data_IF_605745660464
#
_entry.id   IF_605745660464
#
_cell.length_a   1.000
_cell.length_b   1.000
_cell.length_c   1.000
_cell.angle_alpha   90.00
_cell.angle_beta   90.00
_cell.angle_gamma   90.00
#
_symmetry.space_group_name_H-M   'P 1'
#
loop_
_entity.id
_entity.type
_entity.pdbx_description
1 polymer ?
#
# COMPACT_ATOMS: atom_id res chain seq x y z
N UNK A 1 44.76 40.91 24.56
CA UNK A 1 44.21 40.20 25.67
C UNK A 1 44.20 40.91 26.83
N UNK A 2 44.90 41.38 27.51
CA UNK A 2 44.94 42.32 29.02
C UNK A 2 43.90 43.13 28.92
N UNK A 3 43.94 44.01 27.52
CA UNK A 3 42.93 45.15 27.69
C UNK A 3 41.74 44.48 27.45
N UNK A 4 41.33 44.16 26.94
CA UNK A 4 39.87 43.66 26.96
C UNK A 4 39.36 43.34 28.24
N UNK A 5 40.15 42.82 29.00
CA UNK A 5 40.03 42.04 30.26
C UNK A 5 39.70 42.55 31.29
N UNK A 6 40.94 43.84 31.53
CA UNK A 6 40.48 44.70 31.88
C UNK A 6 39.57 46.06 31.99
N UNK A 7 39.11 46.26 30.27
CA UNK A 7 37.56 46.83 30.07
C UNK A 7 36.40 46.05 30.81
N UNK A 8 36.39 44.93 30.92
CA UNK A 8 34.93 44.52 31.21
C UNK A 8 35.04 44.31 32.68
N UNK A 9 36.55 44.23 33.27
CA UNK A 9 36.20 44.25 34.53
C UNK A 9 36.11 45.51 35.42
N UNK A 10 36.39 46.89 34.98
CA UNK A 10 36.46 47.89 35.37
C UNK A 10 34.75 48.66 34.99
N UNK A 11 34.24 47.88 34.09
CA UNK A 11 32.57 48.13 33.71
C UNK A 11 32.26 47.17 34.18
N UNK A 12 31.33 47.22 35.44
CA UNK A 12 30.25 45.85 35.57
C UNK A 12 28.72 46.31 35.19
N UNK A 13 28.73 47.25 34.55
CA UNK A 13 27.21 47.39 34.02
C UNK A 13 27.05 47.02 32.81
N UNK A 14 28.28 46.81 32.02
CA UNK A 14 28.16 45.91 31.00
C UNK A 14 27.99 44.78 30.98
N UNK A 15 28.96 44.49 31.66
CA UNK A 15 29.01 42.75 32.24
C UNK A 15 27.57 42.21 32.15
N UNK A 16 26.98 42.85 33.09
CA UNK A 16 25.56 42.71 33.96
C UNK A 16 24.43 42.70 32.73
N UNK A 17 24.53 43.78 32.02
CA UNK A 17 23.65 43.39 31.30
C UNK A 17 24.11 42.33 29.70
N UNK A 18 25.30 42.23 29.29
CA UNK A 18 25.80 41.34 28.50
C UNK A 18 25.06 39.84 29.62
N UNK A 19 25.61 39.69 30.37
CA UNK A 19 25.13 38.53 31.25
C UNK A 19 23.33 37.98 31.40
N UNK A 20 22.84 39.07 31.63
CA UNK A 20 21.24 39.45 31.33
C UNK A 20 20.86 38.51 30.15
N UNK A 21 21.44 39.30 29.35
CA UNK A 21 21.09 39.14 27.55
C UNK A 21 21.26 37.83 27.24
N UNK A 22 22.83 37.11 27.93
CA UNK A 22 22.91 35.99 27.52
C UNK A 22 21.61 34.30 28.07
N UNK A 23 21.30 35.12 29.36
CA UNK A 23 20.39 34.05 29.95
C UNK A 23 19.12 34.40 29.22
N UNK A 24 18.76 35.72 29.27
CA UNK A 24 17.08 35.55 28.88
C UNK A 24 17.37 34.83 27.19
N UNK A 25 18.40 34.93 26.70
CA UNK A 25 18.16 34.52 25.12
C UNK A 25 18.96 32.41 25.20
N UNK A 26 19.60 32.38 25.99
CA UNK A 26 19.45 30.69 26.49
C UNK A 26 17.78 30.38 26.95
N UNK A 27 17.46 31.54 27.68
CA UNK A 27 15.96 30.83 28.07
C UNK A 27 14.73 30.72 26.63
N UNK A 28 15.26 32.01 26.18
CA UNK A 28 14.42 31.39 25.05
C UNK A 28 14.48 30.64 23.85
N UNK A 29 15.66 30.78 23.45
CA UNK A 29 16.14 29.04 22.89
C UNK A 29 15.94 27.98 23.35
N UNK A 30 15.89 27.82 24.77
CA UNK A 30 15.58 26.38 25.13
C UNK A 30 13.80 26.40 24.98
N UNK A 31 13.11 27.41 24.98
CA UNK A 31 11.77 27.17 24.66
C UNK A 31 11.37 26.92 22.95
N UNK A 32 12.27 27.61 22.30
CA UNK A 32 11.83 27.68 21.05
C UNK A 32 12.71 26.28 20.40
N UNK A 33 13.98 25.37 20.80
CA UNK A 33 14.47 24.53 20.42
C UNK A 33 13.06 23.65 19.76
N UNK A 34 13.75 23.02 18.20
CA UNK A 34 12.97 21.74 18.04
C UNK A 34 13.38 20.83 18.67
N UNK A 35 12.20 19.50 19.48
CA UNK A 35 13.25 18.68 20.12
C UNK A 35 12.58 17.39 18.77
N UNK A 36 13.14 16.52 18.48
CA UNK A 36 12.83 15.93 17.56
C UNK A 36 13.80 14.64 18.72
N UNK A 37 13.23 13.38 18.47
CA UNK A 37 13.04 12.01 19.55
C UNK A 37 14.13 11.00 18.95
N UNK A 38 14.12 11.07 17.44
CA UNK A 38 15.40 10.58 16.67
C UNK A 38 15.94 11.64 15.61
N UNK A 39 17.14 11.83 15.22
CA UNK A 39 17.68 12.56 14.74
C UNK A 39 17.07 12.23 13.11
N UNK A 40 16.61 13.04 12.05
CA UNK A 40 16.72 12.58 11.21
C UNK A 40 17.80 12.54 9.66
N UNK A 41 18.12 10.91 10.26
CA UNK A 41 18.92 10.02 8.93
C UNK A 41 18.15 9.69 8.17
N UNK A 42 18.74 9.85 6.87
CA UNK A 42 18.56 9.74 5.46
C UNK A 42 19.46 8.18 5.22
N UNK A 43 18.55 7.15 5.45
CA UNK A 43 19.26 5.75 5.15
C UNK A 43 19.68 5.81 3.52
N UNK A 44 19.10 6.17 2.59
CA UNK A 44 19.54 6.07 1.22
C UNK A 44 19.01 5.30 0.38
N UNK A 45 18.36 4.00 0.95
CA UNK A 45 17.79 2.53 0.79
C UNK A 45 16.35 2.59 0.31
N UNK A 46 16.41 1.98 -0.70
CA UNK A 46 14.96 1.46 -1.36
C UNK A 46 14.71 0.37 -1.06
N UNK A 47 13.84 -0.15 -0.74
CA UNK A 47 13.52 -1.15 -1.25
C UNK A 47 12.21 -1.65 -2.13
N UNK A 48 12.02 -2.83 -3.03
CA UNK A 48 11.73 -3.09 -3.74
C UNK A 48 10.94 -4.48 -3.77
N UNK A 49 9.56 -4.99 -3.17
CA UNK A 49 9.44 -6.13 -2.97
C UNK A 49 8.55 -6.53 -4.16
N UNK A 50 8.33 -7.93 -4.59
CA UNK A 50 7.60 -7.95 -5.40
C UNK A 50 6.87 -9.97 -5.17
N UNK A 51 5.63 -9.74 -4.99
CA UNK A 51 5.28 -11.33 -4.75
C UNK A 51 4.93 -11.86 -6.08
N UNK A 52 5.56 -13.48 -5.94
CA UNK A 52 4.61 -14.23 -7.28
C UNK A 52 4.80 -15.69 -6.71
N UNK A 53 3.47 -15.44 -6.77
CA UNK A 53 2.77 -16.85 -5.78
C UNK A 53 3.28 -18.42 -6.29
N UNK A 54 3.24 -19.39 -5.94
CA UNK A 54 3.14 -20.65 -6.26
C UNK A 54 5.05 -20.89 -6.98
N UNK A 55 5.85 -19.94 -7.22
CA UNK A 55 7.12 -19.93 -7.83
C UNK A 55 7.77 -20.68 -6.91
N UNK A 56 9.16 -21.23 -6.98
CA UNK A 56 10.63 -21.29 -6.42
C UNK A 56 11.25 -20.39 -6.96
N UNK A 57 12.61 -20.21 -5.83
CA UNK A 57 13.52 -19.41 -5.57
C UNK A 57 13.78 -18.96 -7.01
N UNK A 58 14.30 -19.57 -7.75
CA UNK A 58 15.10 -19.96 -8.83
C UNK A 58 14.12 -19.18 -10.05
N UNK A 59 12.88 -19.69 -10.01
CA UNK A 59 11.94 -18.42 -10.86
C UNK A 59 11.91 -17.12 -10.38
N UNK A 60 11.54 -17.25 -9.47
CA UNK A 60 11.46 -15.74 -8.70
C UNK A 60 12.91 -14.90 -9.11
N UNK A 61 13.91 -15.63 -9.07
CA UNK A 61 15.51 -14.80 -9.73
C UNK A 61 15.23 -14.37 -10.53
N UNK A 62 14.73 -15.95 -11.82
CA UNK A 62 14.75 -15.64 -13.20
C UNK A 62 14.03 -14.49 -13.86
N UNK A 63 12.78 -14.46 -13.41
CA UNK A 63 11.82 -13.87 -13.92
C UNK A 63 11.22 -12.48 -13.06
N UNK A 64 11.76 -12.24 -11.84
CA UNK A 64 11.47 -10.90 -11.34
C UNK A 64 12.79 -10.47 -10.66
N UNK A 65 13.63 -11.10 -10.07
CA UNK A 65 14.85 -10.34 -9.20
C UNK A 65 15.70 -9.58 -10.56
N UNK A 66 16.37 -10.29 -11.52
CA UNK A 66 17.22 -10.52 -12.95
C UNK A 66 16.45 -9.01 -13.53
N UNK A 67 15.02 -9.32 -14.15
CA UNK A 67 14.49 -8.01 -14.83
C UNK A 67 14.65 -6.88 -14.35
N UNK A 68 14.25 -6.62 -13.17
CA UNK A 68 14.13 -5.74 -11.78
C UNK A 68 15.63 -4.86 -11.78
N UNK A 69 16.68 -5.93 -11.55
CA UNK A 69 17.84 -5.17 -11.40
C UNK A 69 18.72 -4.80 -12.22
N UNK A 70 18.57 -5.29 -13.23
CA UNK A 70 18.84 -4.79 -15.03
C UNK A 70 18.43 -3.32 -15.21
N UNK A 71 17.28 -3.29 -14.66
CA UNK A 71 16.59 -2.29 -15.35
C UNK A 71 17.24 -0.93 -13.98
N UNK A 72 17.29 -1.33 -12.90
CA UNK A 72 17.75 -0.33 -12.23
C UNK A 72 19.72 -0.07 -12.05
N UNK A 73 20.23 -0.70 -12.81
CA UNK A 73 21.71 -0.98 -12.98
C UNK A 73 21.92 0.62 -14.36
N UNK A 74 20.65 0.45 -14.67
CA UNK A 74 20.91 1.72 -16.17
C UNK A 74 20.84 3.10 -15.44
N UNK A 75 20.41 3.06 -14.21
CA UNK A 75 20.12 4.63 -13.70
C UNK A 75 21.26 4.80 -12.72
N UNK A 76 21.84 6.03 -13.04
CA UNK A 76 22.64 6.90 -12.54
C UNK A 76 22.21 7.50 -11.28
N UNK A 77 23.36 7.49 -10.17
CA UNK A 77 23.50 7.37 -8.71
C UNK A 77 22.92 6.48 -7.76
N UNK A 78 23.12 5.31 -8.54
CA UNK A 78 22.89 3.80 -7.55
C UNK A 78 24.19 3.98 -7.25
N UNK A 79 24.68 3.37 -6.02
CA UNK A 79 25.34 2.71 -5.58
C UNK A 79 25.95 1.58 -5.18
N UNK A 80 24.90 0.98 -5.12
CA UNK A 80 25.21 -0.55 -4.30
C UNK A 80 23.39 -1.37 -4.95
N UNK A 81 22.93 -2.50 -5.09
CA UNK A 81 21.86 -3.13 -5.50
C UNK A 81 22.11 -4.50 -5.06
N UNK A 82 21.41 -4.95 -3.98
CA UNK A 82 21.22 -6.46 -3.37
C UNK A 82 19.69 -7.17 -3.86
N UNK A 83 19.63 -7.57 -4.29
CA UNK A 83 18.61 -8.58 -5.20
C UNK A 83 18.51 -10.33 -4.25
N UNK A 84 17.58 -10.13 -3.08
CA UNK A 84 17.39 -11.87 -2.58
C UNK A 84 16.12 -12.35 -3.27
N UNK A 85 16.22 -13.52 -3.85
CA UNK A 85 15.44 -14.04 -4.28
C UNK A 85 14.35 -15.59 -2.89
N UNK A 86 13.54 -15.54 -2.74
CA UNK A 86 13.06 -16.46 -1.75
C UNK A 86 11.42 -17.17 -2.44
N UNK A 87 11.38 -18.45 -1.78
CA UNK A 87 10.32 -18.91 -2.76
C UNK A 87 9.09 -17.78 -2.57
N UNK A 88 8.59 -17.87 -4.05
CA UNK A 88 7.01 -16.78 -3.96
C UNK A 88 7.27 -15.38 -4.04
N UNK A 89 8.93 -15.06 -3.11
CA UNK A 89 9.20 -13.72 -3.12
C UNK A 89 10.36 -12.98 -3.72
N UNK A 90 10.37 -11.89 -4.07
CA UNK A 90 11.62 -10.86 -4.35
C UNK A 90 11.98 -10.17 -3.60
N UNK A 91 12.98 -9.62 -3.46
CA UNK A 91 13.36 -8.43 -2.42
C UNK A 91 14.74 -7.74 -3.03
N UNK A 92 14.50 -6.50 -3.38
CA UNK A 92 15.34 -5.60 -3.56
C UNK A 92 15.67 -4.76 -3.15
N UNK A 93 17.16 -4.55 -2.34
CA UNK A 93 17.56 -3.37 -1.86
C UNK A 93 18.45 -2.87 -2.79
N UNK A 94 18.07 -1.40 -2.85
CA UNK A 94 19.07 -0.30 -3.31
C UNK A 94 19.30 0.34 -2.58
N UNK A 95 20.83 0.77 -2.31
CA UNK A 95 21.16 2.19 -2.11
C UNK A 95 22.23 2.98 -3.07
N UNK A 96 21.68 4.76 -2.73
CA UNK A 96 21.69 5.73 -3.84
C UNK A 96 23.08 6.16 -3.10
N UNK A 97 24.00 6.83 -3.98
CA UNK A 97 24.61 7.27 -4.24
C UNK A 97 24.73 8.57 -2.71
N UNK A 98 25.44 8.31 -1.10
CA UNK A 98 25.20 9.93 -0.86
C UNK A 98 25.88 10.66 -1.27
N UNK A 99 26.68 10.82 -2.40
CA UNK A 99 27.38 12.00 -2.90
C UNK A 99 26.24 12.27 -4.45
N UNK A 100 25.06 12.00 -4.71
CA UNK A 100 24.26 12.35 -5.83
C UNK A 100 24.11 13.66 -5.52
N UNK A 101 23.96 14.41 -6.33
CA UNK A 101 23.59 16.00 -6.10
C UNK A 101 21.73 16.47 -5.74
N UNK A 102 21.14 15.10 -6.71
CA UNK A 102 19.68 15.43 -6.41
C UNK A 102 19.00 13.83 -6.22
N UNK A 103 19.16 13.52 -4.95
CA UNK A 103 18.64 12.19 -4.46
C UNK A 103 17.08 12.08 -5.00
N UNK A 104 16.51 13.07 -4.73
CA UNK A 104 14.60 12.57 -5.34
C UNK A 104 14.59 12.48 -7.01
N UNK A 105 15.55 12.82 -7.48
CA UNK A 105 15.78 12.94 -9.25
C UNK A 105 15.74 10.89 -9.29
N UNK A 106 17.00 10.64 -8.34
CA UNK A 106 16.82 9.49 -8.11
C UNK A 106 16.18 8.61 -8.06
N UNK A 107 15.53 8.95 -7.17
CA UNK A 107 14.57 8.09 -6.74
C UNK A 107 13.03 8.19 -8.04
N UNK A 108 12.85 9.29 -8.27
CA UNK A 108 11.98 9.28 -9.63
C UNK A 108 12.26 8.59 -10.25
N UNK A 109 13.51 8.80 -10.97
CA UNK A 109 14.05 7.73 -12.17
C UNK A 109 13.88 6.20 -11.88
N UNK A 110 14.39 5.35 -10.18
CA UNK A 110 14.52 4.41 -10.06
C UNK A 110 12.30 3.79 -10.39
N UNK A 111 11.60 5.09 -9.57
CA UNK A 111 10.16 4.34 -9.81
C UNK A 111 9.64 4.45 -11.35
N UNK A 112 10.16 5.07 -12.07
CA UNK A 112 9.97 5.59 -13.72
C UNK A 112 10.34 4.06 -14.25
N UNK A 113 11.57 3.79 -13.77
CA UNK A 113 12.26 2.36 -14.52
C UNK A 113 11.61 1.37 -14.12
N UNK A 114 11.45 1.09 -12.89
CA UNK A 114 10.02 0.38 -12.06
C UNK A 114 9.12 0.26 -13.02
N UNK A 115 8.40 1.24 -13.26
CA UNK A 115 6.63 0.80 -14.02
C UNK A 115 7.03 0.46 -15.21
N UNK A 116 7.89 0.88 -15.93
CA UNK A 116 8.48 0.21 -17.38
C UNK A 116 8.86 -1.10 -17.43
N UNK A 117 8.95 -2.16 -16.22
CA UNK A 117 9.28 -3.25 -16.54
C UNK A 117 8.11 -4.18 -16.71
N UNK A 118 8.21 -4.22 -18.13
CA UNK A 118 7.19 -4.89 -18.55
C UNK A 118 7.05 -6.65 -18.81
N UNK A 119 8.10 -7.21 -18.60
CA UNK A 119 8.39 -8.32 -18.74
C UNK A 119 8.26 -9.24 -17.61
N UNK A 120 7.24 -9.06 -16.50
CA UNK A 120 6.94 -9.64 -15.50
C UNK A 120 5.83 -10.61 -15.52
N UNK A 121 5.91 -11.86 -15.04
CA UNK A 121 4.84 -12.78 -15.36
C UNK A 121 3.60 -12.75 -14.69
N UNK A 122 2.46 -12.42 -15.32
CA UNK A 122 1.37 -12.02 -15.22
C UNK A 122 0.68 -12.82 -13.67
N UNK A 123 0.94 -13.80 -13.21
CA UNK A 123 0.53 -14.07 -12.12
C UNK A 123 1.61 -13.45 -11.12
N UNK A 124 2.31 -12.87 -11.50
CA UNK A 124 3.07 -11.91 -9.89
C UNK A 124 2.32 -10.56 -9.67
N UNK A 125 2.43 -10.02 -8.53
CA UNK A 125 1.94 -8.78 -8.00
C UNK A 125 2.79 -7.76 -8.80
N UNK A 126 1.81 -6.70 -8.55
CA UNK A 126 2.86 -5.62 -8.83
C UNK A 126 4.00 -5.29 -7.96
N UNK A 127 4.97 -4.30 -8.07
CA UNK A 127 6.27 -4.44 -7.49
C UNK A 127 6.14 -2.96 -6.37
N UNK A 128 6.43 -3.49 -4.75
CA UNK A 128 6.11 -2.49 -4.11
C UNK A 128 7.01 -1.92 -3.93
N UNK A 129 7.05 -0.48 -3.62
CA UNK A 129 8.30 0.40 -3.94
C UNK A 129 8.08 0.53 -2.51
N UNK A 130 9.46 0.92 -1.62
CA UNK A 130 9.57 1.39 0.18
C UNK A 130 10.74 2.17 -0.18
N UNK A 131 10.53 3.59 0.29
CA UNK A 131 11.97 4.25 0.68
C UNK A 131 11.45 4.43 2.66
N UNK A 132 13.30 3.74 2.28
CA UNK A 132 13.75 3.65 4.05
C UNK A 132 13.95 5.11 4.30
N UNK A 133 13.11 5.89 5.12
CA UNK A 133 13.28 7.30 5.46
C UNK A 133 12.48 7.29 7.73
N UNK A 134 13.72 7.59 8.15
CA UNK A 134 13.69 8.03 9.66
C UNK A 134 12.56 8.54 9.90
N UNK A 135 11.76 9.83 8.63
CA UNK A 135 10.89 11.03 9.37
C UNK A 135 9.51 9.93 9.21
N UNK A 136 9.52 8.71 8.43
CA UNK A 136 8.31 8.25 8.50
C UNK A 136 8.66 7.22 10.03
N UNK A 137 8.52 7.68 11.24
CA UNK A 137 8.67 6.66 12.41
C UNK A 137 7.11 6.87 13.21
N UNK A 138 6.89 5.45 13.08
CA UNK A 138 6.00 5.28 13.94
C UNK A 138 5.78 5.96 14.90
N UNK A 139 4.69 6.70 15.79
CA UNK A 139 4.17 7.98 16.41
C UNK A 139 3.31 7.37 17.34
N UNK A 140 2.34 6.12 16.71
CA UNK A 140 1.18 5.71 17.76
C UNK A 140 0.56 4.46 17.01
N UNK A 141 0.20 3.26 17.67
CA UNK A 141 -0.44 2.40 17.42
C UNK A 141 -1.79 2.53 18.21
N UNK A 142 -2.98 2.38 17.81
CA UNK A 142 -4.20 2.32 18.03
C UNK A 142 -5.07 1.07 17.58
N UNK A 143 -5.49 0.45 18.27
CA UNK A 143 -5.86 -1.33 18.47
C UNK A 143 -7.25 -1.20 18.38
N UNK A 144 -8.30 -1.28 17.42
CA UNK A 144 -9.50 -1.46 17.84
C UNK A 144 -9.93 -2.81 17.50
N UNK A 145 -10.87 -3.39 18.74
CA UNK A 145 -11.31 -4.35 19.42
C UNK A 145 -12.76 -4.75 19.51
N UNK A 146 -13.30 -5.84 18.83
CA UNK A 146 -15.01 -5.42 19.10
C UNK A 146 -15.48 -6.36 20.31
N UNK A 147 -15.77 -5.60 21.32
CA UNK A 147 -16.34 -5.93 22.46
C UNK A 147 -16.42 -6.98 23.23
N UNK A 148 -17.46 -7.89 21.82
CA UNK A 148 -18.14 -9.04 22.06
C UNK A 148 -16.78 -10.44 20.61
N UNK A 149 -15.97 -10.03 20.72
CA UNK A 149 -15.01 -10.62 19.87
C UNK A 149 -15.26 -10.59 18.46
N UNK A 150 -14.84 -11.09 16.78
CA UNK A 150 -15.20 -11.15 16.21
C UNK A 150 -15.92 -12.68 15.73
N UNK A 151 -17.00 -13.11 15.90
CA UNK A 151 -17.60 -14.54 15.59
C UNK A 151 -17.82 -14.63 14.02
N UNK A 152 -18.21 -13.95 13.70
CA UNK A 152 -18.65 -13.85 12.15
C UNK A 152 -18.20 -12.56 11.17
N UNK A 153 -18.33 -12.93 10.02
CA UNK A 153 -18.21 -11.37 8.94
C UNK A 153 -18.63 -10.29 9.20
N UNK A 154 -19.86 -10.54 9.66
CA UNK A 154 -20.81 -9.19 9.68
C UNK A 154 -20.00 -8.64 11.31
N UNK A 155 -19.58 -8.57 12.05
CA UNK A 155 -18.87 -8.14 13.38
C UNK A 155 -17.74 -7.78 12.84
N UNK A 156 -16.61 -8.10 11.42
CA UNK A 156 -15.71 -7.55 10.78
C UNK A 156 -15.71 -6.48 10.21
N UNK A 157 -16.67 -6.86 9.20
CA UNK A 157 -17.45 -5.48 8.32
C UNK A 157 -17.67 -4.27 9.35
N UNK A 158 -18.46 -4.39 10.26
CA UNK A 158 -18.69 -3.42 11.28
C UNK A 158 -17.09 -2.66 11.74
N UNK A 159 -16.37 -3.60 11.97
CA UNK A 159 -14.89 -3.30 12.42
C UNK A 159 -14.10 -2.84 11.71
N UNK A 160 -13.93 -3.27 10.49
CA UNK A 160 -13.83 -1.95 9.38
C UNK A 160 -13.62 -0.65 9.09
N UNK A 161 -15.17 -0.49 9.42
CA UNK A 161 -16.09 0.56 8.89
C UNK A 161 -15.82 1.28 10.13
N UNK A 162 -15.47 0.82 11.28
CA UNK A 162 -14.91 1.79 12.40
C UNK A 162 -13.52 2.08 11.98
N UNK A 163 -12.77 1.15 11.63
CA UNK A 163 -11.28 1.60 11.28
C UNK A 163 -11.15 2.50 10.22
N UNK A 164 -11.62 2.19 8.92
CA UNK A 164 -11.57 3.47 8.00
C UNK A 164 -12.08 4.80 8.15
N UNK A 165 -13.12 5.14 9.26
CA UNK A 165 -14.02 6.08 9.54
C UNK A 165 -12.72 6.93 10.78
N UNK A 166 -12.31 5.79 11.55
CA UNK A 166 -10.39 6.34 12.34
C UNK A 166 -9.40 6.71 11.67
N UNK A 167 -9.18 6.11 10.17
CA UNK A 167 -8.08 6.43 9.56
C UNK A 167 -8.40 7.92 8.90
N UNK A 168 -9.17 7.85 8.27
CA UNK A 168 -10.11 9.20 7.68
C UNK A 168 -9.13 10.21 8.58
N UNK A 169 -10.24 10.22 9.94
CA UNK A 169 -9.59 11.30 11.43
C UNK A 169 -8.66 11.41 11.41
N UNK A 170 -7.47 10.02 11.05
CA UNK A 170 -6.51 10.49 11.85
C UNK A 170 -5.46 11.59 10.54
N UNK A 171 -5.59 10.79 9.15
CA UNK A 171 -5.16 11.98 8.27
C UNK A 171 -5.30 13.03 8.11
N UNK A 172 -6.87 13.57 8.77
CA UNK A 172 -7.23 14.95 8.56
C UNK A 172 -6.44 15.74 9.88
N UNK A 173 -5.24 14.92 10.52
CA UNK A 173 -4.54 15.83 11.68
C UNK A 173 -3.72 16.33 10.86
N UNK A 174 -3.31 17.62 11.23
CA UNK A 174 -1.31 18.08 10.79
C UNK A 174 -0.65 17.64 11.24
N UNK A 175 0.57 17.01 10.29
CA UNK A 175 1.50 16.38 10.88
C UNK A 175 1.02 14.67 10.82
N UNK A 176 0.35 14.49 10.62
CA UNK A 176 0.15 13.06 10.16
C UNK A 176 0.25 12.55 8.48
N UNK A 177 1.43 12.12 8.14
CA UNK A 177 1.80 11.68 6.78
C UNK A 177 1.35 10.17 5.87
N UNK A 178 0.99 9.36 7.00
CA UNK A 178 0.47 8.02 6.55
C UNK A 178 -0.36 7.24 8.16
N UNK A 179 -1.04 6.32 7.56
CA UNK A 179 -1.66 5.69 8.65
C UNK A 179 -2.03 3.89 7.75
N UNK A 180 -0.92 3.11 8.31
CA UNK A 180 -0.83 1.46 7.89
C UNK A 180 -1.74 1.20 9.37
N UNK A 181 -2.24 -0.08 8.11
CA UNK A 181 -3.48 -0.52 8.82
C UNK A 181 -2.81 -2.58 9.05
N UNK A 182 -2.79 -3.08 10.03
CA UNK A 182 -2.48 -4.44 10.19
C UNK A 182 -4.16 -4.84 10.81
N UNK A 183 -4.22 -5.98 10.33
CA UNK A 183 -5.62 -6.91 10.44
C UNK A 183 -6.53 -6.50 9.70
N UNK A 184 -6.12 -5.49 8.92
CA UNK A 184 -7.36 -5.33 7.98
C UNK A 184 -7.33 -5.87 6.78
N UNK A 185 -8.31 -7.29 6.37
CA UNK A 185 -8.54 -8.03 5.31
C UNK A 185 -9.30 -7.25 4.19
N UNK A 186 -8.86 -7.71 3.22
CA UNK A 186 -9.77 -7.27 1.96
C UNK A 186 -10.91 -7.79 1.82
N UNK A 187 -11.74 -6.67 1.97
CA UNK A 187 -13.01 -7.37 1.17
C UNK A 187 -13.14 -8.19 -0.13
N UNK A 188 -13.53 -9.66 -0.15
CA UNK A 188 -13.40 -10.26 -1.35
C UNK A 188 -15.30 -11.23 -2.01
N UNK A 189 -15.35 -11.24 -2.95
CA UNK A 189 -16.73 -11.87 -3.81
C UNK A 189 -16.29 -13.64 -3.58
N UNK A 190 -16.27 -14.19 -2.49
CA UNK A 190 -15.95 -15.85 -2.76
C UNK A 190 -17.24 -16.58 -3.47
N UNK A 191 -16.84 -17.24 -4.92
CA UNK A 191 -17.64 -17.85 -5.28
C UNK A 191 -16.95 -19.09 -5.77
N UNK A 192 -17.31 -20.18 -4.59
CA UNK A 192 -17.70 -21.30 -4.64
C UNK A 192 -18.47 -22.40 -5.03
N UNK A 193 -17.96 -22.44 -6.16
CA UNK A 193 -18.40 -23.73 -7.49
C UNK A 193 -18.79 -24.94 -7.37
N UNK A 194 -19.83 -25.37 -7.34
CA UNK A 194 -19.88 -27.15 -7.06
C UNK A 194 -19.76 -27.92 -8.32
N UNK A 195 -18.81 -28.70 -8.10
CA UNK A 195 -18.36 -29.86 -9.24
C UNK A 195 -19.63 -30.71 -10.02
N UNK A 196 -20.07 -31.11 -9.09
CA UNK A 196 -21.33 -31.90 -9.46
C UNK A 196 -22.17 -31.01 -10.37
N UNK A 197 -22.49 -30.14 -10.09
CA UNK A 197 -23.47 -29.12 -10.85
C UNK A 197 -23.06 -28.61 -12.18
N UNK A 198 -21.95 -28.23 -12.19
CA UNK A 198 -20.79 -28.14 -13.32
C UNK A 198 -20.62 -29.42 -14.38
N UNK A 199 -20.73 -30.80 -13.65
CA UNK A 199 -20.63 -32.00 -14.26
C UNK A 199 -22.05 -32.48 -15.00
N UNK A 200 -23.01 -31.96 -14.32
CA UNK A 200 -24.92 -31.86 -14.64
C UNK A 200 -24.93 -31.12 -16.27
N UNK A 201 -24.79 -29.87 -15.77
CA UNK A 201 -24.98 -28.49 -16.91
C UNK A 201 -23.45 -28.68 -18.04
N UNK A 202 -22.82 -29.30 -17.56
CA UNK A 202 -21.73 -29.53 -18.81
C UNK A 202 -21.12 -28.43 -18.95
N UNK A 203 -20.84 -27.33 -17.80
CA UNK A 203 -19.64 -26.02 -17.92
C UNK A 203 -18.43 -26.65 -17.47
N UNK A 204 -17.73 -25.82 -18.37
CA UNK A 204 -16.11 -25.95 -17.80
C UNK A 204 -15.71 -24.94 -16.72
N UNK A 205 -15.05 -25.30 -15.77
CA UNK A 205 -14.60 -24.45 -14.75
C UNK A 205 -14.11 -22.78 -15.45
N UNK A 206 -13.81 -23.00 -16.66
CA UNK A 206 -12.89 -21.72 -17.59
C UNK A 206 -13.95 -21.02 -17.86
N UNK A 207 -14.98 -21.62 -18.52
CA UNK A 207 -15.95 -20.86 -19.08
C UNK A 207 -16.66 -20.32 -17.45
N UNK A 208 -16.64 -20.41 -16.29
CA UNK A 208 -17.07 -19.12 -15.10
C UNK A 208 -16.06 -18.82 -15.05
N UNK A 209 -14.85 -19.24 -15.15
CA UNK A 209 -13.69 -18.24 -14.74
C UNK A 209 -13.96 -16.59 -15.83
N UNK A 210 -13.93 -17.02 -16.97
CA UNK A 210 -14.09 -16.16 -18.38
C UNK A 210 -15.00 -15.06 -18.34
N UNK A 211 -16.46 -15.70 -17.82
CA UNK A 211 -17.75 -15.25 -17.48
C UNK A 211 -17.18 -14.13 -16.94
N UNK A 212 -16.65 -14.61 -15.65
CA UNK A 212 -16.80 -13.87 -14.79
C UNK A 212 -15.41 -12.66 -14.62
N UNK A 213 -14.62 -12.67 -15.10
CA UNK A 213 -13.57 -11.79 -15.54
C UNK A 213 -14.10 -10.56 -16.58
N UNK A 214 -15.43 -11.13 -17.74
CA UNK A 214 -15.51 -10.14 -18.91
C UNK A 214 -16.66 -9.46 -17.82
N UNK A 215 -17.19 -10.10 -17.64
CA UNK A 215 -18.14 -8.98 -16.46
C UNK A 215 -17.57 -7.84 -15.54
N UNK A 216 -16.54 -8.46 -14.80
CA UNK A 216 -16.12 -7.13 -14.50
C UNK A 216 -15.00 -6.02 -14.82
N UNK A 217 -15.05 -5.89 -15.95
CA UNK A 217 -14.25 -5.38 -16.71
C UNK A 217 -15.07 -4.01 -17.14
N UNK A 218 -14.83 -2.57 -16.97
CA UNK A 218 -15.39 -0.86 -17.69
C UNK A 218 -14.54 -0.89 -18.79
N UNK A 219 -15.31 -1.28 -20.14
CA UNK A 219 -15.00 -1.00 -21.13
C UNK A 219 -15.81 0.56 -21.65
N UNK A 220 -14.54 1.14 -21.91
CA UNK A 220 -15.37 2.95 -22.96
C UNK A 220 -15.89 2.23 -24.15
N UNK A 221 -17.41 2.35 -24.04
CA UNK A 221 -18.60 1.71 -25.19
C UNK A 221 -17.94 3.08 -26.60
N UNK A 222 -16.78 3.98 -26.24
CA UNK A 222 -16.70 4.96 -27.38
C UNK A 222 -17.33 6.39 -27.76
N UNK A 223 -17.90 6.37 -28.48
CA UNK A 223 -18.37 7.87 -28.60
C UNK A 223 -19.17 7.62 -29.42
N UNK A 224 -20.74 8.05 -29.56
CA UNK A 224 -21.92 8.13 -30.88
C UNK A 224 -22.07 9.80 -31.16
N UNK A 225 -21.43 9.90 -32.08
CA UNK A 225 -21.78 11.17 -33.19
C UNK A 225 -23.60 11.26 -33.55
N UNK A 226 -23.85 12.10 -32.68
CA UNK A 226 -25.75 11.82 -33.32
C UNK A 226 -25.68 13.40 -33.98
N UNK A 227 -27.26 13.67 -35.14
CA UNK A 227 -27.34 15.45 -35.35
C UNK A 227 -27.76 16.12 -33.80
N UNK A 228 -28.27 15.76 -32.84
CA UNK A 228 -27.85 15.82 -31.71
C UNK A 228 -26.94 16.25 -30.60
N UNK A 229 -26.05 15.88 -31.27
CA UNK A 229 -24.64 15.76 -29.72
C UNK A 229 -24.23 14.77 -29.92
N UNK A 230 -22.79 14.97 -29.10
CA UNK A 230 -21.81 13.60 -28.74
C UNK A 230 -22.59 12.86 -27.39
N UNK A 231 -22.32 11.45 -27.69
CA UNK A 231 -23.02 10.98 -26.47
C UNK A 231 -21.79 9.86 -26.37
N UNK A 232 -21.21 9.48 -25.00
CA UNK A 232 -20.54 9.09 -24.85
C UNK A 232 -20.98 7.52 -23.84
N UNK A 233 -20.48 6.43 -24.60
CA UNK A 233 -21.26 5.33 -23.61
C UNK A 233 -20.08 4.86 -23.39
N UNK A 234 -20.51 4.33 -21.91
CA UNK A 234 -19.59 3.80 -20.94
C UNK A 234 -20.42 2.34 -20.40
N UNK A 235 -19.56 0.94 -20.42
CA UNK A 235 -20.04 0.37 -20.19
C UNK A 235 -19.65 -0.06 -18.41
N UNK A 236 -20.59 -0.12 -17.46
CA UNK A 236 -20.44 0.06 -15.95
C UNK A 236 -20.20 -1.33 -15.68
N UNK A 237 -19.41 -1.99 -15.87
CA UNK A 237 -19.16 -3.57 -15.25
C UNK A 237 -19.10 -4.29 -14.12
N UNK A 238 -18.44 -2.99 -13.40
CA UNK A 238 -18.25 -3.10 -11.23
C UNK A 238 -19.41 -3.83 -10.87
N UNK A 239 -19.03 -5.07 -10.15
CA UNK A 239 -19.82 -6.16 -9.62
C UNK A 239 -19.75 -5.17 -8.04
N UNK A 240 -20.73 -5.15 -7.32
CA UNK A 240 -21.15 -4.45 -6.15
C UNK A 240 -21.41 -5.54 -4.85
N UNK A 241 -22.27 -6.56 -5.41
CA UNK A 241 -22.91 -7.07 -4.37
C UNK A 241 -23.05 -8.48 -5.02
N UNK A 242 -23.60 -9.78 -3.96
CA UNK A 242 -23.77 -11.21 -4.36
C UNK A 242 -24.18 -11.59 -5.07
N UNK A 243 -25.58 -10.28 -5.72
CA UNK A 243 -26.46 -10.66 -6.60
C UNK A 243 -26.27 -10.50 -7.97
N UNK A 244 -25.48 -9.62 -8.30
CA UNK A 244 -24.60 -9.17 -9.40
C UNK A 244 -23.66 -10.32 -9.99
N UNK A 245 -22.98 -11.20 -8.96
CA UNK A 245 -22.18 -12.02 -9.27
C UNK A 245 -23.48 -13.27 -9.50
N UNK A 246 -24.45 -13.26 -8.79
CA UNK A 246 -25.19 -14.55 -9.16
C UNK A 246 -26.23 -14.46 -10.43
N UNK A 247 -26.43 -13.34 -11.10
CA UNK A 247 -26.99 -13.23 -12.36
C UNK A 247 -26.06 -13.33 -13.38
N UNK A 248 -24.86 -13.46 -13.22
CA UNK A 248 -23.87 -13.21 -14.49
C UNK A 248 -23.63 -14.78 -15.24
N UNK A 249 -24.27 -14.32 -16.70
CA UNK A 249 -24.42 -15.18 -17.70
C UNK A 249 -23.06 -16.33 -18.12
N UNK A 250 -23.15 -17.25 -17.93
CA UNK A 250 -21.64 -18.42 -18.11
C UNK A 250 -22.48 -18.59 -19.63
N UNK A 251 -23.43 -19.20 -19.89
CA UNK A 251 -23.75 -19.97 -20.99
C UNK A 251 -25.23 -19.34 -21.87
N UNK A 252 -25.83 -19.43 -23.06
CA UNK A 252 -26.97 -19.23 -23.39
C UNK A 252 -27.05 -19.83 -24.63
N UNK A 253 -28.40 -20.91 -25.35
CA UNK A 253 -28.42 -21.22 -26.19
C UNK A 253 -29.85 -20.73 -26.79
N UNK A 254 -29.90 -20.79 -28.31
CA UNK A 254 -31.13 -19.93 -29.12
C UNK A 254 -31.74 -20.72 -28.42
N UNK A 255 -32.46 -21.90 -28.17
CA UNK A 255 -33.64 -22.01 -27.18
C UNK A 255 -34.39 -21.15 -26.12
N UNK A 256 -33.54 -20.33 -25.34
CA UNK A 256 -33.93 -19.51 -24.56
C UNK A 256 -33.07 -20.22 -23.19
N UNK A 257 -32.58 -21.23 -23.05
CA UNK A 257 -32.15 -21.51 -21.92
C UNK A 257 -30.59 -21.16 -21.80
N UNK A 258 -30.44 -20.74 -20.14
CA UNK A 258 -29.54 -19.93 -20.28
C UNK A 258 -29.06 -20.71 -18.69
N UNK A 259 -27.77 -20.19 -18.82
CA UNK A 259 -26.84 -20.99 -16.84
C UNK A 259 -26.18 -19.95 -16.65
N UNK A 260 -26.71 -19.50 -15.65
CA UNK A 260 -26.09 -18.36 -14.63
C UNK A 260 -25.24 -18.99 -13.20
N UNK A 261 -23.82 -17.94 -13.01
CA UNK A 261 -23.28 -18.43 -12.16
C UNK A 261 -23.95 -18.96 -10.46
N UNK A 262 -25.22 -18.45 -10.15
CA UNK A 262 -26.11 -18.63 -8.96
C UNK A 262 -26.43 -19.89 -9.53
N UNK A 263 -26.66 -20.32 -10.51
CA UNK A 263 -27.22 -21.92 -10.52
C UNK A 263 -25.87 -22.68 -10.36
N UNK A 264 -24.67 -22.42 -10.01
CA UNK A 264 -23.47 -23.61 -10.42
C UNK A 264 -22.71 -23.47 -9.32
N UNK A 265 -22.84 -21.91 -8.46
CA UNK A 265 -21.94 -21.50 -7.47
C UNK A 265 -22.60 -21.08 -6.35
N UNK A 266 -22.13 -20.89 -5.07
CA UNK A 266 -22.53 -20.12 -4.04
C UNK A 266 -21.57 -18.90 -3.97
N UNK A 267 -22.26 -17.81 -3.72
CA UNK A 267 -21.33 -16.83 -3.64
C UNK A 267 -21.61 -15.90 -2.22
N UNK A 268 -20.40 -15.81 -1.89
CA UNK A 268 -20.51 -15.30 -0.47
C UNK A 268 -19.93 -13.69 -0.68
N UNK A 269 -20.02 -12.81 0.26
CA UNK A 269 -19.37 -11.40 0.43
C UNK A 269 -18.64 -11.20 1.75
N UNK A 270 -16.90 -11.91 1.76
CA UNK A 270 -16.43 -12.22 2.57
C UNK A 270 -14.86 -11.36 2.90
N UNK A 271 -14.16 -11.92 3.68
CA UNK A 271 -12.82 -11.27 3.43
C UNK A 271 -11.91 -12.78 2.54
N UNK A 272 -10.37 -12.22 2.84
CA UNK A 272 -9.61 -12.90 2.09
C UNK A 272 -8.99 -13.52 2.98
N UNK A 273 -8.44 -15.13 2.71
CA UNK A 273 -7.67 -15.59 3.99
C UNK A 273 -6.97 -14.77 4.58
N UNK A 274 -6.65 -15.38 5.63
CA UNK A 274 -5.90 -14.56 6.63
C UNK A 274 -4.79 -15.36 7.37
N UNK A 275 -3.78 -15.08 6.99
CA UNK A 275 -2.55 -15.36 6.85
C UNK A 275 -1.80 -15.29 7.79
N UNK A 276 -2.05 -14.20 8.59
CA UNK A 276 -1.37 -14.01 9.89
C UNK A 276 -2.49 -13.00 10.97
N UNK A 277 -2.54 -13.31 11.69
CA UNK A 277 -3.86 -13.14 12.49
C UNK A 277 -3.53 -11.93 13.71
N UNK A 278 -3.97 -11.00 13.58
CA UNK A 278 -3.66 -9.69 14.56
C UNK A 278 -4.59 -9.57 15.61
N UNK A 279 -3.88 -9.43 16.97
CA UNK A 279 -4.47 -10.00 18.19
C UNK A 279 -4.21 -8.95 19.13
N UNK A 280 -4.94 -7.96 19.83
CA UNK A 280 -4.79 -7.30 20.63
C UNK A 280 -5.51 -7.79 21.72
N UNK A 281 -4.50 -7.93 23.16
CA UNK A 281 -5.29 -8.12 24.49
C UNK A 281 -6.07 -9.53 24.44
N UNK A 282 -5.64 -10.81 23.13
CA UNK A 282 -6.21 -11.92 23.36
C UNK A 282 -7.61 -12.27 22.33
N UNK A 283 -7.99 -11.29 21.23
CA UNK A 283 -9.26 -10.58 20.76
C UNK A 283 -8.63 -10.66 19.33
N UNK A 284 -9.35 -11.08 18.33
CA UNK A 284 -9.07 -10.43 16.88
C UNK A 284 -9.20 -8.56 17.23
N UNK A 285 -7.60 -8.00 16.28
CA UNK A 285 -7.99 -6.36 16.12
C UNK A 285 -7.39 -5.94 14.79
N UNK A 286 -8.08 -4.80 14.56
CA UNK A 286 -7.00 -4.14 12.94
C UNK A 286 -6.74 -2.76 14.19
N UNK A 287 -5.30 -2.92 14.08
CA UNK A 287 -4.36 -2.07 14.53
C UNK A 287 -3.93 -1.03 13.56
N UNK A 288 -4.10 0.42 13.53
CA UNK A 288 -3.73 1.30 12.95
C UNK A 288 -2.51 2.12 13.59
N UNK A 289 -1.30 2.23 12.87
CA UNK A 289 -0.46 2.97 12.87
C UNK A 289 -0.02 4.18 12.14
N UNK A 290 0.14 5.25 13.02
CA UNK A 290 0.69 6.50 12.18
C UNK A 290 1.72 6.69 12.50
N UNK A 291 2.01 7.32 11.54
CA UNK A 291 3.58 7.90 11.06
C UNK A 291 3.66 9.56 10.64
#
# INVERSE_FOLDING_TARGET
MKRIIRYFAEQSLIVNIISIAIVISGLLFMFTAKKEAFPRVDFDWIIINTIYPGSTAEDVEKHITIPIETKMKEIDGIEEIHGTSLEARSSIAIQIDPDTRDKNKTINDIKDALDKVTDLPEDAEDPEFTELNTAMTPVMELSLLNINDIKNDSDEFELRKYAKMLEDRLLEINGVGKVDKKGYREREMIVEVNPDKLNTLHVAINEVISALSKKNLNFPGGIIKTSKGEFLIRTIGEVKNTDDINKVLIRANDTGYWVRVGDLAKVKDSFEEEDIINKTLGEKSITLTVV
#
